data_IF_000253747838
#
_entry.id   IF_000253747838
#
_cell.length_a   1.000
_cell.length_b   1.000
_cell.length_c   1.000
_cell.angle_alpha   90.00
_cell.angle_beta   90.00
_cell.angle_gamma   90.00
#
_symmetry.space_group_name_H-M   'P 1'
#
loop_
_entity.id
_entity.type
_entity.pdbx_description
1 polymer ?
#
# COMPACT_ATOMS: atom_id res chain seq x y z
N UNK A 1 45.99 -5.42 95.92
CA UNK A 1 46.59 -5.91 94.42
C UNK A 1 45.41 -6.41 93.35
N UNK A 2 45.12 -5.21 92.43
CA UNK A 2 44.37 -5.40 91.41
C UNK A 2 43.24 -7.16 91.37
N UNK A 3 41.90 -6.13 91.39
CA UNK A 3 41.16 -7.38 90.58
C UNK A 3 40.33 -6.64 89.16
N UNK A 4 40.34 -7.52 88.70
CA UNK A 4 39.97 -7.42 87.05
C UNK A 4 38.75 -6.57 86.66
N UNK A 5 38.87 -5.65 85.62
CA UNK A 5 37.71 -5.15 85.08
C UNK A 5 37.87 -5.78 83.98
N UNK A 6 36.71 -6.88 83.64
CA UNK A 6 36.52 -6.63 82.03
C UNK A 6 36.21 -5.74 81.19
N UNK A 7 36.18 -5.53 80.12
CA UNK A 7 35.59 -4.14 79.17
C UNK A 7 34.99 -5.18 77.87
N UNK A 8 33.70 -5.06 78.16
CA UNK A 8 33.24 -5.97 76.68
C UNK A 8 32.96 -4.56 76.24
N UNK A 9 33.55 -4.78 74.41
CA UNK A 9 33.02 -4.01 73.37
C UNK A 9 32.09 -4.89 72.25
N UNK A 10 30.71 -4.01 72.43
CA UNK A 10 29.79 -4.08 71.75
C UNK A 10 30.11 -3.82 70.31
N UNK A 11 30.52 -5.11 69.46
CA UNK A 11 30.72 -4.85 67.82
C UNK A 11 29.07 -4.50 67.09
N UNK A 12 29.18 -3.34 66.39
CA UNK A 12 27.62 -2.65 65.50
C UNK A 12 28.32 -3.55 64.26
N UNK A 13 27.35 -4.57 64.19
CA UNK A 13 27.10 -4.96 62.84
C UNK A 13 26.65 -4.17 61.96
N UNK A 14 26.46 -3.71 61.31
CA UNK A 14 25.81 -2.87 60.02
C UNK A 14 25.79 -3.41 58.97
N UNK A 15 24.09 -4.22 59.38
CA UNK A 15 23.63 -5.35 57.75
C UNK A 15 23.79 -3.99 56.33
N UNK A 16 24.29 -4.52 56.01
CA UNK A 16 23.99 -3.49 54.89
C UNK A 16 22.98 -4.42 53.54
N UNK A 17 21.48 -3.85 53.46
CA UNK A 17 20.53 -4.48 52.58
C UNK A 17 20.77 -4.13 51.21
N UNK A 18 20.79 -5.14 50.40
CA UNK A 18 21.20 -4.94 49.08
C UNK A 18 19.70 -4.65 48.30
N UNK A 19 19.61 -3.69 47.79
CA UNK A 19 18.26 -3.68 47.22
C UNK A 19 18.92 -4.11 45.92
N UNK A 20 17.97 -5.32 45.39
CA UNK A 20 17.87 -5.88 44.49
C UNK A 20 17.08 -5.10 43.17
N UNK A 21 18.08 -4.57 42.45
CA UNK A 21 16.71 -3.71 41.15
C UNK A 21 16.16 -4.97 39.85
N UNK A 22 15.18 -5.17 40.36
CA UNK A 22 14.24 -6.17 39.18
C UNK A 22 14.29 -5.33 38.16
N UNK A 23 15.00 -5.47 37.21
CA UNK A 23 14.51 -4.66 35.55
C UNK A 23 13.93 -5.56 34.68
N UNK A 24 12.22 -4.69 35.15
CA UNK A 24 11.52 -5.47 34.82
C UNK A 24 11.51 -5.41 33.01
N UNK A 25 11.28 -6.77 32.36
CA UNK A 25 11.40 -6.93 30.61
C UNK A 25 10.54 -5.79 30.12
N UNK A 26 11.34 -4.99 29.57
CA UNK A 26 10.31 -4.12 28.56
C UNK A 26 9.56 -5.03 27.32
N UNK A 27 8.32 -5.45 27.93
CA UNK A 27 7.71 -5.97 26.49
C UNK A 27 8.08 -5.38 25.37
N UNK A 28 8.64 -5.26 24.53
CA UNK A 28 8.74 -4.13 23.33
C UNK A 28 7.63 -5.29 22.53
N UNK A 29 5.98 -5.09 22.86
CA UNK A 29 5.33 -5.04 21.79
C UNK A 29 5.60 -4.10 20.48
N UNK A 30 6.50 -4.93 19.47
CA UNK A 30 6.48 -4.43 18.42
C UNK A 30 5.58 -4.31 17.74
N UNK A 31 4.78 -2.99 17.70
CA UNK A 31 3.47 -2.17 16.59
C UNK A 31 3.68 -2.49 15.59
N UNK A 32 3.21 -3.59 14.93
CA UNK A 32 3.52 -4.26 13.82
C UNK A 32 2.63 -2.58 13.13
N UNK A 33 3.35 -2.09 12.31
CA UNK A 33 2.76 -0.53 11.46
C UNK A 33 1.89 -1.78 10.10
N UNK A 34 1.13 -2.11 10.29
CA UNK A 34 -0.35 -2.46 9.16
C UNK A 34 -0.36 -0.80 9.23
N UNK A 35 0.12 -0.53 7.68
CA UNK A 35 -0.47 0.57 6.90
C UNK A 35 -1.36 0.37 6.24
N UNK A 36 -1.90 -0.62 5.98
CA UNK A 36 -2.81 -1.30 4.73
C UNK A 36 -4.42 -1.92 5.54
N UNK A 37 -5.44 -0.75 5.42
CA UNK A 37 -6.66 -1.39 5.93
C UNK A 37 -6.87 -1.52 3.94
N UNK A 38 -7.64 -2.75 4.03
CA UNK A 38 -8.44 -2.55 2.56
C UNK A 38 -9.22 -1.56 1.99
N UNK A 39 -8.87 -1.03 1.05
CA UNK A 39 -9.67 -0.31 0.20
C UNK A 39 -9.96 -0.81 -1.07
N UNK A 40 -11.16 -0.28 -1.28
CA UNK A 40 -12.27 -0.66 -1.84
C UNK A 40 -11.31 -1.19 -3.51
N UNK A 41 -11.14 -2.42 -3.92
CA UNK A 41 -10.84 -2.77 -5.59
C UNK A 41 -9.41 -3.94 -5.40
N UNK A 42 -9.96 -4.88 -4.49
CA UNK A 42 -9.18 -6.09 -4.00
C UNK A 42 -8.55 -6.80 -4.95
N UNK A 43 -7.30 -6.43 -5.57
CA UNK A 43 -6.22 -7.39 -6.38
C UNK A 43 -5.95 -8.06 -5.28
N UNK A 44 -6.17 -9.79 -5.57
CA UNK A 44 -6.07 -10.59 -4.73
C UNK A 44 -5.01 -10.78 -3.54
N UNK A 45 -5.08 -11.45 -2.67
CA UNK A 45 -3.85 -11.09 -1.29
C UNK A 45 -2.47 -11.59 -1.09
N UNK A 46 -2.54 -11.33 -2.53
CA UNK A 46 -0.27 -11.21 -2.35
C UNK A 46 0.30 -9.78 -3.71
N UNK A 47 -0.31 -9.04 -2.90
CA UNK A 47 0.37 -7.64 -3.70
C UNK A 47 1.87 -7.13 -2.93
N UNK A 48 2.45 -8.84 -2.23
CA UNK A 48 4.15 -8.56 -2.31
C UNK A 48 4.61 -9.59 -3.28
N UNK A 49 5.68 -9.68 -3.57
CA UNK A 49 6.89 -10.09 -4.02
C UNK A 49 7.29 -11.61 -3.10
N UNK A 50 7.63 -12.71 -3.19
CA UNK A 50 8.00 -13.75 -2.32
C UNK A 50 9.82 -13.44 -1.51
N UNK A 51 10.40 -12.31 -2.33
CA UNK A 51 11.19 -11.91 -1.36
C UNK A 51 12.52 -12.45 -1.89
N UNK A 52 13.94 -11.84 -2.48
CA UNK A 52 15.01 -12.39 -2.70
C UNK A 52 15.91 -13.31 -1.46
N UNK A 53 16.83 -14.03 -1.72
CA UNK A 53 17.54 -14.87 -1.10
C UNK A 53 18.21 -14.02 -0.41
N UNK A 54 19.04 -14.39 0.29
CA UNK A 54 19.99 -13.76 1.45
C UNK A 54 21.09 -13.49 0.50
N UNK A 55 21.93 -12.95 0.03
CA UNK A 55 23.68 -12.27 -0.28
C UNK A 55 22.99 -12.67 -1.89
N UNK A 56 22.09 -12.22 -2.63
CA UNK A 56 21.71 -12.26 -4.21
C UNK A 56 21.27 -10.70 -4.12
N UNK A 57 21.33 -10.26 -5.32
CA UNK A 57 20.50 -8.89 -5.24
C UNK A 57 19.03 -9.52 -6.11
N UNK A 58 18.16 -8.56 -5.39
CA UNK A 58 16.67 -8.94 -5.56
C UNK A 58 16.36 -8.33 -7.36
N UNK A 59 15.74 -9.26 -8.01
CA UNK A 59 14.79 -8.57 -8.83
C UNK A 59 13.66 -7.81 -8.77
N UNK A 60 13.11 -7.29 -9.53
CA UNK A 60 11.95 -6.60 -9.55
C UNK A 60 11.07 -7.16 -9.69
N UNK A 61 10.66 -8.40 -9.53
CA UNK A 61 9.89 -9.52 -9.68
C UNK A 61 9.81 -9.98 -7.82
N UNK A 62 10.80 -9.68 -7.37
CA UNK A 62 10.99 -10.36 -5.74
C UNK A 62 10.52 -9.15 -4.66
N UNK A 63 11.00 -8.15 -5.15
CA UNK A 63 10.26 -6.81 -4.20
C UNK A 63 9.20 -5.99 -4.80
N UNK A 64 8.73 -6.06 -6.21
CA UNK A 64 8.06 -5.47 -6.36
C UNK A 64 6.64 -5.57 -5.88
N UNK A 65 5.57 -4.32 -5.38
CA UNK A 65 4.64 -4.53 -3.95
C UNK A 65 3.47 -3.76 -4.62
N UNK A 66 2.30 -4.17 -4.29
CA UNK A 66 1.24 -3.00 -4.15
C UNK A 66 0.77 -2.81 -6.05
N UNK A 67 0.12 -1.81 -6.76
CA UNK A 67 0.52 -1.48 -8.03
C UNK A 67 1.70 -1.66 -8.90
N UNK A 68 2.93 -1.65 -8.34
CA UNK A 68 3.58 -1.26 -9.17
C UNK A 68 3.98 -2.95 -9.81
N UNK A 69 3.55 -4.28 -8.44
CA UNK A 69 3.91 -5.43 -8.86
C UNK A 69 2.27 -5.73 -9.90
N UNK A 70 1.48 -5.21 -9.56
CA UNK A 70 0.12 -5.57 -10.37
C UNK A 70 0.70 -5.15 -11.83
N UNK A 71 0.98 -4.00 -12.61
CA UNK A 71 1.66 -3.38 -13.70
C UNK A 71 2.87 -4.36 -14.29
N UNK A 72 3.30 -4.74 -13.56
CA UNK A 72 4.88 -5.63 -13.77
C UNK A 72 4.52 -6.89 -14.32
N UNK A 73 3.65 -7.66 -13.46
CA UNK A 73 3.02 -9.30 -13.83
C UNK A 73 2.44 -9.10 -15.07
N UNK A 74 1.92 -7.63 -15.37
CA UNK A 74 0.47 -7.59 -16.80
C UNK A 74 1.42 -7.60 -17.83
N UNK A 75 2.34 -6.73 -17.99
CA UNK A 75 3.57 -6.57 -18.61
C UNK A 75 4.44 -7.58 -19.33
N UNK A 76 4.52 -8.43 -18.14
CA UNK A 76 5.41 -9.97 -18.09
C UNK A 76 3.84 -10.70 -18.87
N UNK A 77 3.07 -10.91 -18.87
CA UNK A 77 1.63 -11.60 -19.64
C UNK A 77 1.77 -10.26 -20.94
N UNK A 78 2.26 -9.75 -21.37
CA UNK A 78 2.38 -8.93 -22.84
C UNK A 78 0.58 -8.42 -22.52
N UNK A 79 0.28 -7.82 -21.30
CA UNK A 79 -0.95 -7.10 -21.37
C UNK A 79 -0.65 -5.54 -20.58
N UNK A 80 -1.31 -4.59 -21.03
CA UNK A 80 -1.11 -3.47 -20.11
C UNK A 80 -2.69 -3.36 -19.57
N UNK A 81 -2.44 -2.87 -18.02
CA UNK A 81 -3.47 -3.39 -17.38
C UNK A 81 -4.22 -1.28 -17.80
N UNK A 82 -3.51 -0.42 -17.80
CA UNK A 82 -3.74 0.93 -18.34
C UNK A 82 -4.37 1.54 -19.95
N UNK A 83 -5.01 1.44 -19.70
CA UNK A 83 -5.36 1.77 -21.43
C UNK A 83 -4.97 3.50 -21.87
N UNK A 84 -4.16 3.59 -22.43
CA UNK A 84 -3.38 4.72 -22.82
C UNK A 84 -3.83 5.11 -24.38
N UNK A 85 -4.30 4.17 -24.87
CA UNK A 85 -4.78 4.66 -26.13
C UNK A 85 -5.61 5.73 -26.55
N UNK A 86 -5.60 6.56 -27.54
CA UNK A 86 -6.07 7.49 -27.93
C UNK A 86 -8.12 6.90 -28.13
N UNK A 87 -8.98 7.70 -27.93
CA UNK A 87 -10.14 7.20 -28.13
C UNK A 87 -10.40 6.92 -29.47
N UNK A 88 -10.54 5.43 -29.82
CA UNK A 88 -10.75 4.67 -31.37
C UNK A 88 -12.42 5.20 -31.70
N UNK A 89 -12.70 6.35 -32.64
CA UNK A 89 -13.32 6.76 -33.51
C UNK A 89 -13.84 6.56 -34.60
N UNK A 90 -14.49 5.34 -34.86
CA UNK A 90 -14.87 4.55 -36.42
C UNK A 90 -15.97 5.27 -36.93
N UNK A 91 -17.14 5.93 -36.52
CA UNK A 91 -18.28 6.39 -36.94
C UNK A 91 -18.20 8.30 -35.93
N UNK A 92 -18.68 8.85 -36.70
CA UNK A 92 -19.36 10.58 -36.05
C UNK A 92 -20.05 10.16 -34.83
N UNK A 93 -21.03 9.15 -35.13
CA UNK A 93 -22.08 9.02 -34.00
C UNK A 93 -23.09 9.91 -33.88
N UNK A 94 -24.39 9.52 -33.84
CA UNK A 94 -25.63 9.93 -34.19
C UNK A 94 -26.50 9.83 -32.93
N UNK A 95 -27.15 10.40 -33.10
CA UNK A 95 -28.64 9.89 -31.42
C UNK A 95 -29.21 8.89 -31.24
N UNK A 96 -29.04 8.15 -32.42
CA UNK A 96 -29.51 6.56 -33.11
C UNK A 96 -28.51 5.63 -32.65
N UNK A 97 -26.98 6.06 -32.96
CA UNK A 97 -25.96 5.33 -33.03
C UNK A 97 -24.74 5.98 -32.33
N UNK A 98 -24.55 6.01 -30.98
CA UNK A 98 -23.80 6.89 -30.60
C UNK A 98 -22.81 6.10 -30.20
N UNK A 99 -21.30 6.65 -30.60
CA UNK A 99 -20.00 6.21 -30.15
C UNK A 99 -19.72 6.11 -28.98
N UNK A 100 -19.74 4.37 -28.69
CA UNK A 100 -19.74 3.95 -27.03
C UNK A 100 -18.06 4.24 -26.66
N UNK A 101 -18.22 4.63 -25.18
CA UNK A 101 -16.81 4.80 -24.75
C UNK A 101 -16.55 4.44 -23.36
N UNK A 102 -15.89 3.23 -23.51
CA UNK A 102 -15.78 2.36 -22.02
C UNK A 102 -14.91 3.08 -20.90
N UNK A 103 -16.14 2.88 -19.65
CA UNK A 103 -14.97 3.36 -18.59
C UNK A 103 -15.35 2.84 -17.47
N UNK A 104 -14.69 2.97 -16.55
CA UNK A 104 -14.96 2.36 -15.31
C UNK A 104 -15.90 2.84 -14.35
N UNK A 105 -15.58 4.44 -14.28
CA UNK A 105 -16.96 5.34 -13.25
C UNK A 105 -18.08 5.84 -13.95
N UNK A 106 -19.04 5.87 -13.08
CA UNK A 106 -20.32 6.65 -14.02
C UNK A 106 -20.15 7.84 -14.73
N UNK A 107 -18.71 8.28 -14.79
CA UNK A 107 -18.55 9.75 -15.02
C UNK A 107 -17.30 9.96 -15.87
N UNK A 108 -17.32 10.05 -16.97
CA UNK A 108 -15.53 10.18 -17.78
C UNK A 108 -15.69 11.57 -18.78
N UNK A 109 -14.50 12.34 -18.92
CA UNK A 109 -14.44 12.93 -19.23
C UNK A 109 -13.78 12.81 -20.57
N UNK A 110 -13.89 13.31 -21.99
CA UNK A 110 -14.19 12.85 -23.53
C UNK A 110 -13.73 14.48 -23.86
N UNK A 111 -12.37 14.51 -24.83
CA UNK A 111 -11.95 15.04 -25.87
C UNK A 111 -12.53 14.59 -27.11
N UNK A 112 -13.19 15.51 -27.97
CA UNK A 112 -13.23 15.59 -29.62
C UNK A 112 -12.53 16.36 -30.24
N UNK A 113 -11.58 15.74 -31.30
CA UNK A 113 -11.57 16.51 -32.21
C UNK A 113 -11.90 16.58 -33.59
N UNK A 114 -13.17 15.75 -33.66
CA UNK A 114 -14.02 15.17 -34.84
C UNK A 114 -13.86 14.05 -35.43
N UNK A 115 -14.53 14.11 -36.32
CA UNK A 115 -14.05 13.07 -37.43
C UNK A 115 -14.54 13.68 -39.12
N UNK A 116 -13.62 13.40 -39.82
CA UNK A 116 -12.00 13.18 -38.95
C UNK A 116 -11.27 13.36 -38.38
N UNK A 117 -10.53 12.06 -38.03
CA UNK A 117 -9.89 13.06 -36.70
C UNK A 117 -9.05 14.47 -37.08
N UNK A 118 -8.90 15.39 -36.06
CA UNK A 118 -8.33 16.48 -36.13
C UNK A 118 -8.77 17.46 -36.68
N UNK A 119 -10.44 17.60 -37.35
CA UNK A 119 -10.85 18.23 -38.07
C UNK A 119 -11.09 19.59 -37.51
N UNK A 120 -11.40 19.83 -35.97
CA UNK A 120 -11.80 20.56 -35.24
C UNK A 120 -10.99 20.76 -33.70
N UNK A 121 -10.80 22.29 -33.12
CA UNK A 121 -10.20 22.15 -31.97
C UNK A 121 -10.99 21.38 -30.57
N UNK A 122 -9.86 21.00 -29.83
CA UNK A 122 -10.59 19.88 -29.33
C UNK A 122 -11.47 20.22 -28.09
N UNK A 123 -12.64 19.60 -27.98
CA UNK A 123 -13.84 20.10 -27.13
C UNK A 123 -14.22 18.84 -26.20
N UNK A 124 -14.41 19.63 -25.22
CA UNK A 124 -14.10 18.76 -23.96
C UNK A 124 -15.48 18.43 -23.63
N UNK A 125 -16.22 17.31 -23.65
CA UNK A 125 -17.47 16.74 -22.90
C UNK A 125 -17.29 15.83 -21.96
N UNK A 126 -18.10 16.27 -20.98
CA UNK A 126 -18.57 14.89 -19.44
C UNK A 126 -19.33 14.47 -19.98
N UNK A 127 -19.21 13.09 -20.21
CA UNK A 127 -20.24 12.19 -20.30
C UNK A 127 -20.72 11.12 -18.70
N UNK A 128 -21.70 11.17 -18.67
CA UNK A 128 -22.01 10.69 -17.36
C UNK A 128 -23.10 9.09 -17.72
N UNK A 129 -22.86 8.41 -17.17
CA UNK A 129 -23.37 7.17 -17.35
C UNK A 129 -24.97 7.38 -17.10
N UNK A 130 -25.76 7.25 -18.64
CA UNK A 130 -27.74 6.71 -18.29
C UNK A 130 -27.98 5.95 -17.60
N UNK A 131 -28.09 6.10 -16.45
CA UNK A 131 -28.95 4.80 -15.68
C UNK A 131 -30.52 4.32 -15.73
N UNK A 132 -29.89 3.33 -17.23
CA UNK A 132 -31.16 3.81 -17.60
C UNK A 132 -31.15 2.05 -18.40
N UNK A 133 -31.89 0.87 -17.55
CA UNK A 133 -32.23 0.15 -18.03
C UNK A 133 -31.38 -1.15 -18.82
N UNK A 134 -30.31 -1.85 -18.01
CA UNK A 134 -30.09 -3.15 -18.53
C UNK A 134 -31.40 -3.87 -19.58
N UNK A 135 -30.51 -4.19 -20.33
CA UNK A 135 -31.14 -5.01 -21.54
C UNK A 135 -30.43 -5.84 -22.29
#
# INVERSE_FOLDING_TARGET
>A
MLSSVLRHTVGSVRTIASRSVIRQPHSSTARAFSVLGPRFGELSSNFFGPGAKPGTVADDIDQATGVERAELLSKLEGKDIYDLSPLKIVAMGTKKEPVMVKSVDPVRFVGCTGFPVDTHDTVWLVKTKVMGTTS
#
